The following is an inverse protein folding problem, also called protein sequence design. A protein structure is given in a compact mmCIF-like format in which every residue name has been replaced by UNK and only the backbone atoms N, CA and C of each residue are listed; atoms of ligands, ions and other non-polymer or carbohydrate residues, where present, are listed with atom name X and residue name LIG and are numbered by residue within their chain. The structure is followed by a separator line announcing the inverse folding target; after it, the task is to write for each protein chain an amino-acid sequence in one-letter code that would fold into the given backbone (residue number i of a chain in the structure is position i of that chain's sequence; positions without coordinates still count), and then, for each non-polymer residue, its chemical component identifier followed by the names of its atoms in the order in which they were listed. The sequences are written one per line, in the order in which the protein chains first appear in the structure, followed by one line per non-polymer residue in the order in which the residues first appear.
data_IF_909781899683
#
_entry.id   IF_909781899683
#
_cell.length_a   1.000
_cell.length_b   1.000
_cell.length_c   1.000
_cell.angle_alpha   90.00
_cell.angle_beta   90.00
_cell.angle_gamma   90.00
#
_symmetry.space_group_name_H-M   'P 1'
#
loop_
_entity.id
_entity.type
_entity.pdbx_description
1 polymer ?
#
# COMPACT_ATOMS: atom_id res chain seq x y z
N UNK A 1 -4.83 -3.70 13.48
CA UNK A 1 -4.75 -4.54 12.20
C UNK A 1 -5.37 -2.73 11.42
N UNK A 2 -5.43 -2.55 9.94
CA UNK A 2 -5.35 -2.00 9.92
C UNK A 2 -6.79 -2.30 8.39
N UNK A 3 -7.93 -2.16 8.31
CA UNK A 3 -9.00 -3.15 7.10
C UNK A 3 -9.17 -2.04 6.30
N UNK A 4 -8.81 -2.68 5.30
CA UNK A 4 -9.09 -2.37 3.81
C UNK A 4 -10.38 -1.77 3.76
N UNK A 5 -10.52 -0.80 2.65
CA UNK A 5 -11.62 -0.26 2.32
C UNK A 5 -12.66 -1.44 1.52
N UNK A 6 -12.45 -2.90 0.87
CA UNK A 6 -13.46 -3.37 1.05
C UNK A 6 -14.22 -3.65 2.44
N UNK A 7 -13.35 -3.86 3.49
CA UNK A 7 -13.95 -4.65 4.47
C UNK A 7 -15.18 -3.78 5.32
N UNK A 8 -14.40 -2.56 4.96
CA UNK A 8 -15.22 -1.04 5.62
C UNK A 8 -16.68 -0.70 5.12
N UNK A 9 -16.72 -0.88 3.59
CA UNK A 9 -17.75 -0.40 2.95
C UNK A 9 -18.40 -1.84 2.37
N UNK A 10 -17.81 -3.22 2.36
CA UNK A 10 -18.64 -4.34 1.90
C UNK A 10 -18.94 -5.30 3.18
N UNK A 11 -18.09 -5.13 4.04
CA UNK A 11 -17.67 -6.24 5.01
C UNK A 11 -17.39 -7.43 4.88
N UNK A 12 -16.80 -7.88 3.51
CA UNK A 12 -15.72 -8.76 2.90
C UNK A 12 -14.41 -8.22 2.28
N UNK A 13 -13.81 -9.23 2.13
CA UNK A 13 -12.07 -9.40 1.45
C UNK A 13 -11.93 -10.42 0.64
N UNK A 14 -10.86 -10.46 -0.04
CA UNK A 14 -9.97 -11.31 -0.47
C UNK A 14 -8.74 -11.13 0.41
N UNK A 15 -8.24 -12.61 0.92
CA UNK A 15 -7.53 -12.54 1.37
C UNK A 15 -5.67 -12.22 1.07
N UNK A 16 -5.64 -12.19 -0.12
CA UNK A 16 -4.72 -11.80 -0.94
C UNK A 16 -4.50 -10.38 -1.51
N UNK A 17 -5.75 -10.15 -1.58
CA UNK A 17 -5.58 -8.21 -1.58
C UNK A 17 -5.64 -7.68 -0.26
N UNK A 18 -6.07 -8.04 0.54
CA UNK A 18 -6.26 -7.68 1.75
C UNK A 18 -4.76 -7.38 2.98
N UNK A 19 -3.92 -8.81 2.07
CA UNK A 19 -2.44 -8.62 3.00
C UNK A 19 -1.33 -7.74 1.64
N UNK A 20 -1.86 -7.42 0.75
CA UNK A 20 -1.29 -6.35 0.03
C UNK A 20 -1.72 -5.09 0.59
N UNK A 21 -2.51 -4.34 1.36
CA UNK A 21 -3.37 -3.76 1.67
C UNK A 21 -2.34 -2.85 3.07
N UNK A 22 -2.16 -4.40 3.59
CA UNK A 22 -1.62 -4.16 5.05
C UNK A 22 0.44 -3.87 4.32
N UNK A 23 0.20 -4.55 4.03
CA UNK A 23 1.83 -4.50 3.56
C UNK A 23 2.05 -2.65 3.23
N UNK A 24 1.27 -2.34 2.65
CA UNK A 24 0.92 -1.12 2.04
C UNK A 24 1.19 -0.18 3.24
N UNK A 25 0.16 -0.24 3.85
CA UNK A 25 0.04 0.29 5.17
C UNK A 25 1.86 0.19 5.81
N UNK A 26 2.26 -0.74 6.39
CA UNK A 26 3.36 -1.22 6.68
C UNK A 26 4.52 -0.36 5.98
N UNK A 27 4.45 -0.80 4.90
CA UNK A 27 5.33 0.28 4.19
C UNK A 27 5.63 1.96 3.98
N UNK A 28 4.39 2.50 4.16
CA UNK A 28 4.13 3.51 4.42
C UNK A 28 4.45 4.33 5.73
N UNK A 29 4.40 3.63 6.47
CA UNK A 29 4.93 3.89 8.10
C UNK A 29 6.25 3.94 8.38
N UNK A 30 6.66 2.70 8.02
CA UNK A 30 8.18 2.42 7.56
C UNK A 30 9.16 3.90 7.21
N UNK A 31 8.74 4.39 5.93
CA UNK A 31 9.41 5.29 5.24
C UNK A 31 9.26 6.64 5.80
N UNK A 32 7.96 7.10 6.15
CA UNK A 32 7.08 7.92 6.30
C UNK A 32 7.28 8.55 7.64
N UNK A 33 6.96 7.50 8.74
CA UNK A 33 7.57 7.34 10.42
C UNK A 33 6.29 7.31 10.53
N UNK A 34 5.12 7.58 9.97
CA UNK A 34 3.53 7.98 10.50
C UNK A 34 2.53 7.19 9.73
N UNK A 35 1.17 6.47 10.04
CA UNK A 35 0.41 5.94 9.62
C UNK A 35 -0.62 6.96 8.19
N UNK A 36 -0.78 6.35 7.34
CA UNK A 36 -1.39 6.80 6.13
C UNK A 36 -3.07 7.03 6.74
N UNK A 37 -3.48 6.88 6.90
CA UNK A 37 -4.62 6.80 7.65
C UNK A 37 -5.11 7.02 9.19
N UNK A 38 -5.79 7.84 9.49
CA UNK A 38 -6.29 7.92 11.12
C UNK A 38 -7.92 7.33 10.88
N UNK A 39 -8.93 7.97 10.28
CA UNK A 39 -10.19 7.35 10.22
C UNK A 39 -10.60 6.04 8.71
N UNK A 40 -11.68 5.91 8.89
CA UNK A 40 -12.23 5.04 8.15
C UNK A 40 -12.72 5.92 6.90
N UNK A 41 -13.11 7.02 6.51
CA UNK A 41 -13.10 7.67 5.69
C UNK A 41 -11.81 7.87 5.27
N UNK A 42 -11.21 8.15 5.43
CA UNK A 42 -9.85 8.68 4.78
C UNK A 42 -9.24 7.39 3.68
N UNK A 43 -8.91 5.76 4.78
CA UNK A 43 -9.16 4.66 3.95
C UNK A 43 -9.87 4.74 2.55
N UNK A 44 -11.50 4.94 2.58
CA UNK A 44 -12.16 4.94 1.58
C UNK A 44 -11.76 5.72 0.93
N UNK A 45 -11.00 7.00 0.74
CA UNK A 45 -10.95 7.81 -0.02
C UNK A 45 -10.02 7.75 -1.35
N UNK A 46 -8.82 7.07 -0.52
CA UNK A 46 -7.61 6.16 -1.63
C UNK A 46 -6.50 7.66 -1.07
N UNK A 47 -6.80 8.77 -0.60
CA UNK A 47 -5.70 9.62 -0.97
C UNK A 47 -4.60 9.02 0.17
N UNK A 48 -3.33 9.31 -0.26
CA UNK A 48 -1.93 9.42 0.32
C UNK A 48 -0.80 10.13 0.26
N UNK A 49 -0.68 11.06 1.53
CA UNK A 49 0.10 12.02 1.42
C UNK A 49 1.40 11.83 1.68
N UNK A 50 2.22 11.48 0.57
CA UNK A 50 3.66 11.46 1.00
C UNK A 50 4.66 12.50 1.56
N UNK A 51 5.46 12.13 2.13
CA UNK A 51 6.84 12.82 2.86
C UNK A 51 7.59 13.04 1.46
N UNK A 52 8.43 14.48 1.47
CA UNK A 52 8.94 14.90 0.09
C UNK A 52 10.46 13.86 0.00
N UNK A 53 10.78 13.16 0.85
CA UNK A 53 11.75 12.14 1.20
C UNK A 53 11.86 11.20 0.31
N UNK A 54 10.09 10.75 0.06
CA UNK A 54 9.97 9.04 -0.09
C UNK A 54 10.34 9.12 -1.79
N UNK A 55 11.47 7.90 -2.58
CA UNK A 55 11.62 8.21 -3.58
C UNK A 55 10.38 7.60 -4.98
N UNK A 56 10.56 7.92 -5.94
CA UNK A 56 9.39 7.81 -6.97
C UNK A 56 8.70 6.21 -6.75
N UNK A 57 9.92 5.23 -6.85
CA UNK A 57 9.73 3.82 -7.14
C UNK A 57 9.31 3.44 -5.79
N UNK A 58 9.58 4.39 -4.44
CA UNK A 58 8.86 3.74 -3.36
C UNK A 58 6.97 4.08 -3.35
N UNK A 59 7.08 4.97 -3.52
CA UNK A 59 5.72 5.92 -4.12
C UNK A 59 4.94 5.34 -4.55
N UNK A 60 4.92 4.67 -5.94
CA UNK A 60 4.47 3.84 -6.80
C UNK A 60 4.36 2.46 -6.05
N UNK A 61 5.05 2.21 -5.43
CA UNK A 61 4.83 1.01 -4.68
C UNK A 61 3.81 0.46 -3.90
N UNK A 62 3.73 1.73 -2.39
CA UNK A 62 2.97 2.25 -1.75
C UNK A 62 1.68 2.08 -2.35
N UNK A 63 1.38 2.83 -3.51
CA UNK A 63 0.22 3.59 -4.28
C UNK A 63 -0.03 2.10 -4.92
N UNK A 64 0.42 1.57 -5.83
CA UNK A 64 -0.54 0.54 -6.03
C UNK A 64 -0.53 -0.97 -4.80
N UNK A 65 0.02 -0.65 -3.74
CA UNK A 65 -0.48 -1.80 -2.49
C UNK A 65 -1.62 -0.94 -1.99
N UNK A 66 -2.24 0.33 -2.21
CA UNK A 66 -3.07 1.15 -1.11
C UNK A 66 -4.43 1.57 -1.98
N UNK A 67 -4.17 0.56 -3.57
CA UNK A 67 -5.52 0.82 -4.10
C UNK A 67 -7.02 1.03 -3.21
N UNK A 68 -8.10 1.71 -3.45
CA UNK A 68 -9.43 1.38 -2.71
C UNK A 68 -9.78 0.18 -3.36
N UNK A 69 -9.84 -0.09 -5.09
CA UNK A 69 -10.71 -1.23 -5.64
C UNK A 69 -9.80 -2.43 -5.35
N UNK A 70 -9.61 -3.52 -4.99
CA UNK A 70 -9.21 -4.50 -4.38
C UNK A 70 -8.68 -5.44 -5.90
N UNK A 71 -8.84 -5.06 -6.82
CA UNK A 71 -8.77 -5.77 -8.27
C UNK A 71 -7.75 -5.08 -8.78
N UNK A 72 -7.63 -3.61 -8.71
CA UNK A 72 -6.69 -2.83 -9.31
C UNK A 72 -5.30 -2.93 -8.31
N UNK A 73 -5.41 -3.30 -7.10
CA UNK A 73 -3.82 -3.66 -6.36
C UNK A 73 -2.96 -4.63 -6.91
N UNK A 74 -1.34 -4.06 -6.38
CA UNK A 74 -0.65 -5.12 -7.25
C UNK A 74 -0.73 -6.67 -6.72
N UNK A 75 -0.73 -7.58 -7.35
CA UNK A 75 -0.19 -8.48 -6.91
C UNK A 75 0.40 -8.84 -5.42
N UNK A 76 0.32 -9.94 -4.76
CA UNK A 76 1.63 -9.99 -3.81
C UNK A 76 3.01 -10.69 -4.21
N UNK A 77 2.57 -11.39 -5.59
CA UNK A 77 3.66 -11.99 -5.92
C UNK A 77 4.70 -10.74 -7.36
N UNK A 78 4.02 -9.48 -7.41
CA UNK A 78 4.53 -8.72 -8.25
C UNK A 78 5.14 -7.79 -6.94
N UNK A 79 5.02 -7.67 -5.85
CA UNK A 79 5.57 -6.82 -4.92
C UNK A 79 6.89 -7.15 -5.01
N UNK A 80 7.53 -8.54 -5.40
CA UNK A 80 9.20 -8.75 -4.92
C UNK A 80 9.79 -7.98 -6.39
N UNK A 81 8.71 -7.91 -6.97
CA UNK A 81 9.74 -7.52 -8.99
C UNK A 81 9.47 -6.40 -9.09
N UNK A 82 8.84 -5.56 -8.45
CA UNK A 82 8.52 -4.28 -8.52
C UNK A 82 9.47 -3.56 -8.78
N UNK A 83 9.57 -2.58 -9.18
CA UNK A 83 10.88 -1.45 -9.48
C UNK A 83 11.42 -1.15 -8.38
N UNK A 84 11.10 -0.51 -6.86
CA UNK A 84 11.92 -0.45 -6.07
C UNK A 84 12.76 -1.53 -5.32
N UNK A 85 12.30 -2.69 -5.74
CA UNK A 85 12.43 -3.81 -5.05
C UNK A 85 13.81 -4.55 -5.49
N UNK A 86 13.47 -4.90 -7.16
CA UNK A 86 14.35 -4.50 -8.30
C UNK A 86 15.50 -3.67 -8.15
N UNK A 87 15.35 -2.52 -7.63
CA UNK A 87 16.14 -1.29 -8.26
C UNK A 87 17.61 -1.44 -7.28
N UNK A 88 16.89 -2.15 -6.02
CA UNK A 88 17.02 -2.24 -4.56
C UNK A 88 18.53 -3.29 -4.31
N UNK A 89 18.07 -4.64 -4.85
CA UNK A 89 18.63 -5.78 -5.47
C UNK A 89 20.09 -5.22 -6.01
N UNK A 90 19.41 -4.80 -7.22
CA UNK A 90 20.53 -4.32 -7.94
C UNK A 90 21.58 -3.54 -8.24
N UNK A 91 21.55 -3.01 -6.59
CA UNK A 91 22.63 -1.91 -6.56
C UNK A 91 24.08 -2.58 -5.54
N UNK A 92 23.30 -4.16 -5.82
CA UNK A 92 25.06 -4.97 -4.59
C UNK A 92 25.93 -5.30 -5.73
#
# INVERSE_FOLDING_TARGET
MYAPPEWIKLNHYQAGSATVWSLGVLLFDMVCGDIPFERDEQICSGVVEFSEHVSGPCRDLISSCLRVEQEERIPLTNILTHCWMCGYSQTQ
#
